data_IF_096608841765
#
_entry.id   IF_096608841765
#
_cell.length_a   1.000
_cell.length_b   1.000
_cell.length_c   1.000
_cell.angle_alpha   90.00
_cell.angle_beta   90.00
_cell.angle_gamma   90.00
#
_symmetry.space_group_name_H-M   'P 1'
#
loop_
_entity.id
_entity.type
_entity.pdbx_description
1 polymer ?
#
# COMPACT_ATOMS: atom_id res chain seq x y z
N UNK A 1 2.21 3.62 14.95
CA UNK A 1 3.41 2.85 14.51
C UNK A 1 4.08 4.51 14.91
N UNK A 2 5.83 3.98 15.17
CA UNK A 2 6.12 5.32 16.25
C UNK A 2 6.42 6.43 15.34
N UNK A 3 7.03 6.22 13.51
CA UNK A 3 7.25 6.50 12.67
C UNK A 3 6.09 7.42 12.24
N UNK A 4 4.76 6.68 11.86
CA UNK A 4 3.86 7.74 12.04
C UNK A 4 3.13 8.67 12.53
N UNK A 5 3.85 8.86 13.96
CA UNK A 5 3.88 9.43 15.30
C UNK A 5 4.75 11.14 15.08
N UNK A 6 6.07 10.58 14.02
CA UNK A 6 7.01 11.81 14.18
C UNK A 6 7.93 11.19 15.10
N UNK A 7 7.54 10.34 15.96
CA UNK A 7 8.45 9.69 17.39
C UNK A 7 9.94 9.26 17.00
N UNK A 8 9.92 9.07 15.24
CA UNK A 8 11.48 8.32 15.07
C UNK A 8 11.85 8.67 13.72
N UNK A 9 12.80 8.86 13.21
CA UNK A 9 13.56 8.95 11.92
C UNK A 9 12.81 7.85 10.71
N UNK A 10 13.06 8.24 9.69
CA UNK A 10 12.73 6.81 8.38
C UNK A 10 14.02 6.01 8.36
N UNK A 11 14.97 6.70 8.92
CA UNK A 11 16.75 5.51 9.11
C UNK A 11 16.46 5.12 10.40
N UNK A 12 16.08 5.61 11.36
CA UNK A 12 15.77 4.68 12.29
C UNK A 12 14.77 3.33 12.69
N UNK A 13 13.91 3.81 12.02
CA UNK A 13 12.45 2.60 11.46
C UNK A 13 13.11 1.78 10.60
N UNK A 14 13.95 1.69 9.72
CA UNK A 14 14.44 1.22 8.90
C UNK A 14 15.82 0.20 9.63
N UNK A 15 16.67 1.11 10.41
CA UNK A 15 17.54 0.06 11.41
C UNK A 15 16.43 -0.93 12.24
N UNK A 16 15.35 -0.28 12.83
CA UNK A 16 14.50 -1.09 14.15
C UNK A 16 14.11 -1.92 13.54
N UNK A 17 13.61 -1.70 12.33
CA UNK A 17 12.94 -3.01 11.79
C UNK A 17 13.31 -4.44 11.67
N UNK A 18 14.76 -4.44 11.45
CA UNK A 18 15.62 -5.54 11.50
C UNK A 18 16.47 -5.74 12.61
N UNK A 19 16.64 -4.96 13.43
CA UNK A 19 17.61 -4.80 14.60
C UNK A 19 16.65 -5.55 15.89
N UNK A 20 14.83 -5.13 16.01
CA UNK A 20 14.60 -5.73 16.85
C UNK A 20 14.16 -7.13 16.59
N UNK A 21 13.78 -7.44 16.00
CA UNK A 21 13.35 -9.04 15.90
C UNK A 21 14.25 -10.00 15.53
N UNK A 22 15.76 -9.57 15.28
CA UNK A 22 16.90 -10.60 15.13
C UNK A 22 17.33 -10.06 16.51
N UNK A 23 17.36 -9.29 17.24
CA UNK A 23 17.81 -9.27 18.80
C UNK A 23 16.65 -10.17 19.36
N UNK A 24 15.88 -10.32 18.90
CA UNK A 24 14.83 -11.48 20.10
C UNK A 24 15.70 -12.96 19.82
N UNK A 25 15.95 -13.54 18.72
CA UNK A 25 16.97 -14.55 18.28
C UNK A 25 17.82 -14.39 18.82
N UNK A 26 18.92 -13.49 19.65
CA UNK A 26 19.87 -13.34 20.45
C UNK A 26 20.91 -12.94 19.00
N UNK A 27 20.90 -12.02 18.01
CA UNK A 27 21.79 -11.25 17.04
C UNK A 27 22.08 -10.42 17.72
N UNK A 28 23.17 -9.89 18.14
CA UNK A 28 23.18 -8.38 18.41
C UNK A 28 24.60 -7.80 17.68
N UNK A 29 25.07 -8.29 16.29
CA UNK A 29 25.82 -7.78 15.64
C UNK A 29 25.42 -6.52 14.76
N UNK A 30 25.85 -5.59 14.81
CA UNK A 30 25.53 -4.13 14.10
C UNK A 30 25.51 -4.41 12.88
N UNK A 31 26.82 -4.80 12.59
CA UNK A 31 27.07 -5.08 10.83
C UNK A 31 26.45 -6.27 9.57
N UNK A 32 25.88 -7.46 10.60
CA UNK A 32 24.91 -8.28 10.51
C UNK A 32 23.61 -7.94 10.15
N UNK A 33 23.06 -6.93 10.76
CA UNK A 33 22.06 -6.45 10.80
C UNK A 33 21.92 -5.06 9.93
N UNK A 34 22.64 -4.70 9.85
CA UNK A 34 23.13 -3.70 8.42
C UNK A 34 23.50 -4.23 7.04
N UNK A 35 23.92 -5.38 7.19
CA UNK A 35 24.04 -5.94 5.81
C UNK A 35 22.67 -6.85 5.46
N UNK A 36 22.15 -7.36 6.23
CA UNK A 36 20.60 -7.82 6.39
C UNK A 36 19.59 -7.11 5.34
N UNK A 37 19.55 -6.00 6.65
CA UNK A 37 18.53 -4.73 6.17
C UNK A 37 18.69 -4.23 4.89
N UNK A 38 20.14 -4.40 4.43
CA UNK A 38 20.93 -3.71 2.96
C UNK A 38 20.37 -4.31 1.76
N UNK A 39 20.50 -5.76 1.86
CA UNK A 39 20.60 -7.14 1.07
C UNK A 39 18.80 -7.19 0.84
N UNK A 40 18.33 -7.18 2.17
CA UNK A 40 16.74 -6.74 1.92
C UNK A 40 16.07 -6.12 0.97
N UNK A 41 16.54 -4.50 0.99
CA UNK A 41 15.88 -3.66 0.37
C UNK A 41 16.53 -3.63 -0.83
N UNK A 42 17.43 -4.29 -1.58
CA UNK A 42 18.19 -4.67 -2.72
C UNK A 42 16.91 -5.76 -3.70
N UNK A 43 16.66 -6.64 -2.43
CA UNK A 43 15.90 -7.77 -2.96
C UNK A 43 14.69 -7.10 -3.29
N UNK A 44 13.85 -6.58 -2.56
CA UNK A 44 12.66 -6.75 -2.55
C UNK A 44 12.74 -5.30 -3.86
N UNK A 45 12.90 -4.36 -4.11
CA UNK A 45 13.08 -3.61 -5.43
C UNK A 45 12.72 -4.56 -6.96
N UNK A 46 13.53 -5.60 -7.01
CA UNK A 46 13.54 -6.56 -7.56
C UNK A 46 12.74 -7.65 -7.98
N UNK A 47 11.71 -7.70 -6.87
CA UNK A 47 10.67 -8.50 -6.95
C UNK A 47 9.80 -7.94 -8.22
N UNK A 48 9.86 -9.38 -8.87
CA UNK A 48 9.06 -8.73 -10.29
C UNK A 48 7.12 -9.70 -10.54
N UNK A 49 7.55 -10.72 -9.49
CA UNK A 49 6.09 -10.81 -9.33
C UNK A 49 4.76 -10.83 -8.85
N UNK A 50 3.78 -10.69 -9.77
CA UNK A 50 2.75 -9.89 -9.07
C UNK A 50 1.77 -10.49 -8.73
N UNK A 51 0.94 -10.65 -8.24
CA UNK A 51 -0.69 -11.41 -7.67
C UNK A 51 -1.14 -12.10 -8.74
N UNK A 52 -1.72 -12.95 -8.77
CA UNK A 52 -2.59 -13.52 -9.74
C UNK A 52 -3.49 -12.79 -10.38
N UNK A 53 -3.53 -12.73 -11.70
CA UNK A 53 -4.26 -12.33 -12.28
C UNK A 53 -4.29 -10.48 -11.94
N UNK A 54 -3.64 -9.87 -11.48
CA UNK A 54 -3.40 -8.82 -11.50
C UNK A 54 -3.21 -7.86 -12.21
N UNK A 55 -2.37 -8.10 -13.83
CA UNK A 55 -2.12 -7.66 -15.13
C UNK A 55 -3.24 -7.64 -15.89
N UNK A 56 -3.81 -8.71 -16.11
CA UNK A 56 -5.38 -8.58 -16.51
C UNK A 56 -6.21 -7.34 -16.23
N UNK A 57 -6.48 -7.58 -14.36
CA UNK A 57 -7.60 -6.04 -13.65
C UNK A 57 -6.79 -5.08 -14.69
N UNK A 58 -5.63 -4.55 -13.87
CA UNK A 58 -5.54 -3.51 -14.51
C UNK A 58 -5.69 -2.84 -15.94
N UNK A 59 -5.22 -3.98 -16.54
CA UNK A 59 -5.46 -3.53 -18.47
C UNK A 59 -7.24 -3.17 -18.90
N UNK A 60 -7.73 -3.74 -17.83
CA UNK A 60 -9.48 -3.80 -17.66
C UNK A 60 -9.72 -2.58 -16.93
N UNK A 61 -9.44 -2.06 -16.30
CA UNK A 61 -9.53 -1.13 -15.33
C UNK A 61 -8.85 0.30 -15.90
N UNK A 62 -7.68 0.48 -16.57
CA UNK A 62 -6.97 1.39 -17.21
C UNK A 62 -7.82 2.09 -18.51
N UNK A 63 -8.82 1.19 -18.85
CA UNK A 63 -9.84 1.49 -20.34
C UNK A 63 -10.65 2.28 -19.85
N UNK A 64 -11.18 2.55 -18.68
CA UNK A 64 -12.51 2.86 -17.93
C UNK A 64 -12.16 3.92 -17.19
N UNK A 65 -11.06 3.75 -16.14
CA UNK A 65 -10.55 4.06 -14.82
C UNK A 65 -9.46 5.21 -14.58
N UNK A 66 -9.28 5.92 -13.95
CA UNK A 66 -8.12 6.89 -13.34
C UNK A 66 -7.66 5.86 -12.36
N UNK A 67 -6.56 5.86 -12.67
CA UNK A 67 -5.34 4.76 -11.76
C UNK A 67 -4.76 5.14 -10.68
N UNK A 68 -4.59 5.26 -9.47
CA UNK A 68 -3.82 5.61 -8.52
C UNK A 68 -3.07 5.25 -7.84
N UNK A 69 -1.78 5.35 -7.16
CA UNK A 69 -1.65 3.98 -5.72
C UNK A 69 -1.62 5.50 -4.97
N UNK A 70 -2.01 5.13 -3.37
CA UNK A 70 -2.19 5.73 -2.44
C UNK A 70 -1.40 4.93 -1.41
N UNK A 71 -0.35 4.87 -0.84
CA UNK A 71 0.25 4.00 -0.29
C UNK A 71 1.40 4.71 1.59
N UNK A 72 1.25 3.88 2.28
CA UNK A 72 1.92 4.34 3.54
C UNK A 72 3.60 3.80 3.19
N UNK A 73 4.14 3.40 1.96
CA UNK A 73 5.39 3.24 1.48
C UNK A 73 6.27 4.34 1.14
N UNK A 74 7.43 4.20 1.12
CA UNK A 74 8.28 5.19 0.67
C UNK A 74 8.67 5.25 -0.91
N UNK A 75 8.96 6.32 -1.17
CA UNK A 75 8.66 6.56 -2.63
C UNK A 75 9.39 6.09 -3.68
N UNK A 76 11.04 5.92 -3.21
CA UNK A 76 11.84 5.26 -3.95
C UNK A 76 11.71 3.43 -3.88
N UNK A 77 11.01 3.43 -3.18
CA UNK A 77 10.88 1.85 -2.76
C UNK A 77 9.67 1.07 -3.79
N UNK A 78 8.32 2.07 -3.89
CA UNK A 78 7.38 2.03 -4.49
C UNK A 78 7.41 1.99 -5.59
N UNK A 79 8.42 3.25 -6.21
CA UNK A 79 8.54 3.38 -8.02
C UNK A 79 9.63 2.30 -8.27
N UNK A 80 9.97 1.77 -8.18
CA UNK A 80 11.13 0.83 -8.10
C UNK A 80 10.66 -0.22 -8.37
N UNK A 81 9.47 -0.83 -7.10
CA UNK A 81 8.77 -1.75 -7.15
C UNK A 81 8.02 -1.77 -8.42
N UNK A 82 6.83 -0.67 -8.58
CA UNK A 82 6.28 -0.79 -10.16
C UNK A 82 7.01 -1.03 -11.47
N UNK A 83 8.22 0.24 -11.56
CA UNK A 83 9.09 -0.50 -12.92
C UNK A 83 9.57 -1.84 -12.95
N UNK A 84 9.99 -2.43 -11.57
CA UNK A 84 10.67 -3.85 -11.46
C UNK A 84 9.24 -4.76 -12.50
N UNK A 85 8.30 -4.48 -11.80
CA UNK A 85 6.99 -5.63 -11.79
C UNK A 85 6.38 -5.11 -13.40
N UNK A 86 6.84 -4.04 -14.49
CA UNK A 86 6.36 -3.43 -15.06
C UNK A 86 4.71 -2.90 -15.12
N UNK A 87 4.45 -2.49 -14.31
CA UNK A 87 2.86 -1.70 -14.16
C UNK A 87 2.51 0.01 -13.72
N UNK A 88 4.14 0.16 -13.95
CA UNK A 88 3.59 1.69 -13.38
C UNK A 88 3.20 2.34 -14.97
N UNK A 89 3.67 2.31 -16.04
CA UNK A 89 2.69 2.70 -17.05
C UNK A 89 1.03 2.81 -16.73
N UNK A 90 0.22 1.61 -15.57
CA UNK A 90 -1.27 1.95 -15.66
C UNK A 90 -1.27 3.13 -14.55
N UNK A 91 -0.35 3.55 -13.71
CA UNK A 91 -1.00 4.30 -13.30
C UNK A 91 -0.17 6.02 -13.40
N UNK A 92 -1.25 6.97 -13.11
CA UNK A 92 -1.47 8.15 -13.29
C UNK A 92 -0.66 8.89 -12.37
N UNK A 93 -0.49 8.65 -11.39
CA UNK A 93 0.26 9.39 -10.19
C UNK A 93 0.28 8.32 -9.24
N UNK A 94 1.24 8.46 -8.54
CA UNK A 94 1.47 7.68 -7.03
C UNK A 94 1.71 9.41 -5.91
N UNK A 95 0.18 8.31 -5.24
CA UNK A 95 0.27 9.66 -3.54
C UNK A 95 1.03 9.01 -2.31
N UNK A 96 2.06 9.29 -2.01
CA UNK A 96 2.24 8.73 -0.61
C UNK A 96 2.74 9.58 0.80
N UNK A 97 2.32 8.81 1.48
CA UNK A 97 2.42 9.31 3.15
C UNK A 97 3.16 10.43 3.20
N UNK A 98 4.76 10.13 2.83
CA UNK A 98 5.89 10.94 2.54
C UNK A 98 5.54 12.07 2.39
N UNK A 99 4.45 12.85 1.06
CA UNK A 99 3.86 13.52 0.44
C UNK A 99 3.21 14.58 1.59
N UNK A 100 2.81 14.39 2.59
CA UNK A 100 2.42 14.99 3.68
C UNK A 100 2.71 14.68 4.79
N UNK A 101 3.19 13.93 5.52
CA UNK A 101 3.84 13.63 6.44
C UNK A 101 2.95 12.55 7.09
N UNK A 102 1.64 12.52 6.73
CA UNK A 102 0.51 11.86 7.20
C UNK A 102 0.22 10.29 6.41
N UNK A 103 -0.45 9.17 7.05
CA UNK A 103 -0.29 7.85 6.56
C UNK A 103 -1.82 7.37 7.11
N UNK A 104 -2.24 6.44 5.98
CA UNK A 104 -3.66 5.59 6.00
C UNK A 104 -3.41 5.17 7.49
N UNK A 105 -4.69 5.06 8.32
CA UNK A 105 -5.82 5.57 7.86
C UNK A 105 -6.60 6.53 8.28
N UNK A 106 -5.66 8.01 8.47
CA UNK A 106 -5.88 9.25 8.93
C UNK A 106 -6.77 9.88 7.24
N UNK A 107 -7.57 10.37 7.89
CA UNK A 107 -8.19 11.86 7.04
C UNK A 107 -7.67 12.18 5.63
N UNK A 108 -6.66 13.06 6.20
CA UNK A 108 -5.93 13.74 5.81
C UNK A 108 -5.33 13.67 4.33
N UNK A 109 -4.81 12.28 4.39
CA UNK A 109 -4.28 11.46 2.96
C UNK A 109 -5.03 11.05 2.11
N UNK A 110 -6.06 10.78 2.44
CA UNK A 110 -7.92 10.59 1.48
C UNK A 110 -7.73 11.86 0.92
N UNK A 111 -8.08 13.05 1.76
CA UNK A 111 -8.10 14.48 0.74
C UNK A 111 -7.32 14.79 0.28
N UNK A 112 -6.17 14.45 0.58
CA UNK A 112 -5.05 15.17 -0.34
C UNK A 112 -4.93 14.05 -1.70
N UNK A 113 -5.25 12.91 -1.08
CA UNK A 113 -5.00 12.43 -2.46
C UNK A 113 -6.19 12.85 -3.86
N UNK A 114 -7.15 13.45 -3.01
CA UNK A 114 -8.01 13.68 -3.96
C UNK A 114 -8.06 15.29 -4.73
N UNK A 115 -7.16 15.56 -3.89
CA UNK A 115 -6.80 17.17 -3.91
C UNK A 115 -5.48 16.86 -5.09
N UNK A 116 -4.72 16.29 -5.05
CA UNK A 116 -3.43 15.85 -5.72
C UNK A 116 -3.84 15.13 -7.52
N UNK A 117 -4.94 14.54 -7.34
CA UNK A 117 -5.01 13.82 -8.55
C UNK A 117 -6.74 14.84 -8.83
N UNK A 118 -7.18 15.63 -8.58
CA UNK A 118 -7.96 16.61 -9.29
C UNK A 118 -9.34 15.06 -9.34
N UNK A 119 -9.39 14.16 -8.42
CA UNK A 119 -10.43 13.41 -7.88
C UNK A 119 -11.61 13.42 -6.82
N UNK A 120 -12.46 13.31 -6.99
CA UNK A 120 -13.68 13.07 -5.44
C UNK A 120 -13.98 11.95 -4.90
N UNK A 121 -14.20 11.81 -3.56
CA UNK A 121 -14.27 11.03 -2.93
C UNK A 121 -15.69 10.11 -2.98
N UNK A 122 -16.50 10.49 -3.76
CA UNK A 122 -17.94 9.61 -4.70
C UNK A 122 -17.66 9.16 -5.68
N UNK A 123 -17.04 9.36 -6.15
CA UNK A 123 -15.91 8.99 -8.11
C UNK A 123 -15.31 7.94 -7.64
N UNK A 124 -14.84 7.95 -6.45
CA UNK A 124 -13.36 7.03 -5.73
C UNK A 124 -13.51 5.63 -5.17
N UNK A 125 -13.27 5.05 -5.49
CA UNK A 125 -13.05 3.86 -4.57
C UNK A 125 -11.45 3.42 -4.37
N UNK A 126 -11.12 3.11 -2.97
CA UNK A 126 -10.24 2.24 -2.40
C UNK A 126 -10.08 0.94 -2.54
N UNK A 127 -9.23 0.33 -3.59
CA UNK A 127 -9.21 -0.99 -3.19
C UNK A 127 -7.58 -1.59 -2.60
N UNK A 128 -7.80 -2.30 -1.36
CA UNK A 128 -6.71 -2.84 -0.48
C UNK A 128 -6.63 -3.97 0.30
N UNK A 129 -6.10 -4.31 0.78
CA UNK A 129 -5.36 -5.48 1.70
C UNK A 129 -5.36 -5.62 2.82
N UNK A 130 -5.16 -4.63 3.40
CA UNK A 130 -5.10 -4.01 5.14
C UNK A 130 -6.67 -3.23 5.32
N UNK A 131 -7.21 -3.98 6.20
CA UNK A 131 -8.58 -3.42 6.74
C UNK A 131 -8.22 -1.94 7.45
N UNK A 132 -8.00 -1.98 8.44
CA UNK A 132 -7.52 -0.89 9.18
C UNK A 132 -7.22 0.49 7.82
N UNK A 133 -6.08 0.11 7.47
CA UNK A 133 -5.54 1.20 6.66
C UNK A 133 -6.12 1.36 5.78
N UNK A 134 -6.82 1.04 4.38
CA UNK A 134 -7.25 0.93 3.10
C UNK A 134 -9.18 1.22 3.68
N UNK A 135 -9.42 -0.15 3.99
CA UNK A 135 -11.04 -0.37 3.86
C UNK A 135 -11.59 0.92 4.70
N UNK A 136 -11.15 0.63 6.09
CA UNK A 136 -11.76 1.22 7.50
C UNK A 136 -11.17 2.98 7.29
N UNK A 137 -10.29 3.49 6.46
CA UNK A 137 -9.68 4.70 6.05
C UNK A 137 -10.35 5.47 5.18
N UNK A 138 -10.53 4.55 4.07
CA UNK A 138 -12.05 4.94 2.94
C UNK A 138 -13.09 5.20 3.46
N UNK A 139 -13.92 4.36 4.32
CA UNK A 139 -14.99 4.37 4.88
C UNK A 139 -14.94 5.71 5.40
N UNK A 140 -14.25 6.15 6.45
CA UNK A 140 -13.96 6.89 7.66
C UNK A 140 -14.69 8.37 6.81
N UNK A 141 -14.04 8.36 5.45
CA UNK A 141 -14.06 9.74 4.58
C UNK A 141 -15.53 9.55 3.63
N UNK A 142 -15.78 8.69 3.53
CA UNK A 142 -17.36 8.02 2.81
C UNK A 142 -16.68 7.97 1.51
N UNK A 143 -15.65 7.63 1.06
CA UNK A 143 -14.74 6.86 -0.09
C UNK A 143 -15.36 5.63 -0.28
N UNK A 144 -16.12 5.50 -1.47
CA UNK A 144 -16.16 3.36 -1.96
C UNK A 144 -15.01 2.80 -1.20
N UNK A 145 -15.03 1.48 -1.24
CA UNK A 145 -14.15 0.27 -0.82
C UNK A 145 -14.21 -0.71 -0.99
N UNK A 146 -13.25 -1.47 -1.85
CA UNK A 146 -12.97 -2.68 -1.93
C UNK A 146 -11.93 -3.54 -0.82
N UNK A 147 -12.28 -4.73 -0.36
CA UNK A 147 -11.22 -5.46 0.94
C UNK A 147 -10.72 -6.46 -0.13
N UNK A 148 -9.22 -6.39 -0.68
CA UNK A 148 -8.73 -7.89 -1.33
C UNK A 148 -8.39 -8.52 -0.19
N UNK A 149 -9.70 -9.75 0.22
CA UNK A 149 -8.89 -10.44 1.18
C UNK A 149 -8.94 -11.59 0.65
N UNK A 150 -6.95 -11.70 0.24
CA UNK A 150 -6.77 -12.90 0.03
C UNK A 150 -6.20 -13.66 1.44
N UNK A 151 -6.36 -13.52 2.76
CA UNK A 151 -6.54 -14.61 3.78
C UNK A 151 -7.97 -14.87 3.99
N UNK A 152 -9.09 -14.51 3.49
CA UNK A 152 -10.16 -14.96 3.77
C UNK A 152 -10.71 -14.85 5.21
N UNK A 153 -10.90 -13.74 5.86
CA UNK A 153 -11.52 -13.48 6.70
C UNK A 153 -12.57 -13.14 6.61
N UNK A 154 -13.50 -14.19 7.85
CA UNK A 154 -14.73 -14.40 7.55
C UNK A 154 -15.45 -13.17 8.60
N UNK A 155 -14.72 -12.83 9.49
CA UNK A 155 -14.81 -11.85 10.81
C UNK A 155 -14.70 -10.72 10.65
N UNK A 156 -15.94 -9.79 10.12
CA UNK A 156 -15.37 -8.40 9.67
C UNK A 156 -15.75 -7.52 10.74
N UNK A 157 -15.40 -6.27 10.97
CA UNK A 157 -15.87 -5.24 11.56
C UNK A 157 -17.01 -4.82 11.44
N UNK A 158 -17.35 -4.44 9.54
CA UNK A 158 -18.82 -4.22 9.19
C UNK A 158 -18.26 -4.94 7.65
N UNK A 159 -19.55 -4.99 6.78
CA UNK A 159 -19.75 -5.34 5.56
C UNK A 159 -18.54 -4.33 4.74
N UNK A 160 -17.69 -4.59 3.97
CA UNK A 160 -16.91 -3.66 2.98
C UNK A 160 -18.04 -3.49 1.77
N UNK A 161 -18.10 -2.38 0.88
CA UNK A 161 -18.21 -2.12 -0.24
C UNK A 161 -18.43 -3.42 -1.21
N UNK A 162 -16.97 -4.09 -1.60
CA UNK A 162 -16.95 -5.62 -1.30
C UNK A 162 -16.02 -5.77 -0.93
N UNK A 163 -15.87 -7.46 -1.05
CA UNK A 163 -14.75 -8.38 -0.71
C UNK A 163 -14.73 -9.24 -1.59
N UNK A 164 -13.69 -9.24 -2.27
CA UNK A 164 -12.64 -10.00 -3.41
C UNK A 164 -11.62 -10.41 -2.78
N UNK A 165 -11.27 -12.17 -3.84
CA UNK A 165 -10.21 -12.85 -2.97
C UNK A 165 -9.49 -12.92 -4.27
N UNK A 166 -9.74 -12.90 -5.38
CA UNK A 166 -9.28 -12.88 -6.99
C UNK A 166 -9.24 -11.65 -7.53
N UNK A 167 -8.57 -10.92 -8.26
CA UNK A 167 -8.29 -9.96 -8.84
C UNK A 167 -9.28 -10.27 -10.43
N UNK A 168 -9.77 -11.35 -10.87
CA UNK A 168 -10.67 -11.51 -11.52
C UNK A 168 -12.26 -11.10 -11.01
N UNK A 169 -12.46 -11.17 -10.35
CA UNK A 169 -13.52 -10.42 -9.51
C UNK A 169 -14.16 -9.28 -9.63
N UNK A 170 -13.19 -8.20 -10.28
CA UNK A 170 -12.59 -6.93 -10.38
C UNK A 170 -13.88 -6.67 -11.52
N UNK A 171 -13.96 -7.13 -12.34
CA UNK A 171 -15.01 -7.32 -14.15
C UNK A 171 -16.54 -7.06 -13.57
N UNK A 172 -16.56 -7.86 -12.43
CA UNK A 172 -18.05 -8.48 -11.93
C UNK A 172 -18.99 -7.19 -10.91
N UNK A 173 -18.34 -6.25 -10.82
CA UNK A 173 -18.96 -4.99 -10.43
C UNK A 173 -18.15 -3.28 -10.62
N UNK A 174 -17.39 -3.17 -11.25
CA UNK A 174 -16.69 -2.54 -11.87
C UNK A 174 -16.51 -2.80 -13.52
#
# INVERSE_FOLDING_TARGET
NEYGAGRITKDELNEQRFSYPLLQVGVTDKALVKAYSDNFFDDIIYKKKLMPHVREALEYLASSYNLYILSNGFRELQEQKMRSAGVEGYFKKIVLSEDIGVHKPFPEIFYFAMSATQSELHTSLMIGDNWKNDVEGAKNVGMGNVYYNIKGEKSLPFKPGFDMRDWREIVSFL
#
